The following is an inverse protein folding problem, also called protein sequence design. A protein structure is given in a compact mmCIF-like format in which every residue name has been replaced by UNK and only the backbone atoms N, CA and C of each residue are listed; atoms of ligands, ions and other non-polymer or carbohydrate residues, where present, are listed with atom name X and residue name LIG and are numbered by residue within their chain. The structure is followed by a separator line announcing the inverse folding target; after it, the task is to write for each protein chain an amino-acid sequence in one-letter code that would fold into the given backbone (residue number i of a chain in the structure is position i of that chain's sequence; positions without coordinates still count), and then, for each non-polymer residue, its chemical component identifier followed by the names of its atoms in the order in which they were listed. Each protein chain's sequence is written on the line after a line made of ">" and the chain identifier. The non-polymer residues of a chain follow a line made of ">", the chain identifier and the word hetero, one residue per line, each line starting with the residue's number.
data_IF_766884805517
#
_entry.id   IF_766884805517
#
_cell.length_a   1.000
_cell.length_b   1.000
_cell.length_c   1.000
_cell.angle_alpha   90.00
_cell.angle_beta   90.00
_cell.angle_gamma   90.00
#
_symmetry.space_group_name_H-M   'P 1'
#
loop_
_entity.id
_entity.type
_entity.pdbx_description
1 polymer ?
#
# COMPACT_ATOMS: atom_id res chain seq x y z
N UNK A 1 -11.93 26.88 6.21
CA UNK A 1 -11.98 25.35 5.82
C UNK A 1 -11.51 24.86 4.50
N UNK A 2 -10.65 24.30 4.39
CA UNK A 2 -10.69 23.64 3.01
C UNK A 2 -11.44 22.38 2.59
N UNK A 3 -11.64 22.35 1.37
CA UNK A 3 -12.77 21.36 0.92
C UNK A 3 -12.05 20.53 0.54
N UNK A 4 -12.19 18.86 1.01
CA UNK A 4 -11.20 18.14 0.79
C UNK A 4 -11.47 17.51 -0.82
N UNK A 5 -10.95 17.33 -1.60
CA UNK A 5 -11.60 17.05 -2.86
C UNK A 5 -10.68 15.55 -3.18
N UNK A 6 -11.73 14.51 -3.95
CA UNK A 6 -11.20 13.59 -4.13
C UNK A 6 -11.80 12.93 -5.48
N UNK A 7 -10.86 12.80 -6.34
CA UNK A 7 -10.77 12.02 -7.84
C UNK A 7 -10.59 10.73 -7.87
N UNK A 8 -11.35 10.39 -8.48
CA UNK A 8 -11.42 8.85 -8.77
C UNK A 8 -11.95 9.01 -10.37
N UNK A 9 -10.89 8.37 -11.16
CA UNK A 9 -10.56 8.18 -12.62
C UNK A 9 -10.70 6.53 -13.30
N UNK A 10 -11.65 5.88 -13.68
CA UNK A 10 -11.56 4.49 -13.94
C UNK A 10 -11.90 4.04 -15.36
N UNK A 11 -10.81 3.95 -16.60
CA UNK A 11 -11.28 3.51 -17.57
C UNK A 11 -11.04 2.04 -17.73
N UNK A 12 -11.13 1.55 -18.79
CA UNK A 12 -11.48 -0.06 -19.24
C UNK A 12 -11.53 0.22 -20.91
N UNK A 13 -10.23 -0.80 -20.98
CA UNK A 13 -10.43 -1.20 -22.99
C UNK A 13 -10.31 -2.69 -23.08
N UNK A 14 -11.10 -3.05 -23.76
CA UNK A 14 -11.17 -4.41 -23.97
C UNK A 14 -11.57 -4.67 -25.80
N UNK A 15 -10.91 -5.69 -25.92
CA UNK A 15 -11.36 -6.03 -27.23
C UNK A 15 -10.70 -7.59 -28.24
N UNK A 16 -10.51 -7.90 -28.88
CA UNK A 16 -10.26 -9.02 -29.53
C UNK A 16 -10.29 -9.71 -30.38
N UNK A 17 -9.77 -10.75 -31.25
CA UNK A 17 -10.46 -11.87 -32.27
C UNK A 17 -10.92 -12.91 -31.78
N UNK A 18 -11.07 -14.16 -32.72
CA UNK A 18 -11.05 -15.09 -32.57
C UNK A 18 -9.46 -16.24 -31.85
N UNK A 19 -8.32 -15.07 -32.25
CA UNK A 19 -7.13 -15.48 -31.67
C UNK A 19 -6.74 -15.25 -30.66
N UNK A 20 -6.95 -13.53 -30.00
CA UNK A 20 -6.71 -13.27 -28.70
C UNK A 20 -7.99 -12.37 -28.64
N UNK A 21 -8.21 -12.13 -26.67
CA UNK A 21 -8.43 -10.96 -26.11
C UNK A 21 -7.70 -10.41 -25.27
N UNK A 22 -8.18 -9.25 -25.21
CA UNK A 22 -7.74 -8.39 -23.47
C UNK A 22 -8.22 -7.69 -23.48
N UNK A 23 -8.18 -7.39 -21.97
CA UNK A 23 -8.77 -6.46 -21.07
C UNK A 23 -7.78 -5.32 -19.82
N UNK A 24 -8.07 -4.13 -20.08
CA UNK A 24 -7.12 -3.53 -19.92
C UNK A 24 -7.99 -2.44 -18.58
N UNK A 25 -7.76 -2.36 -17.21
CA UNK A 25 -7.77 -1.27 -16.55
C UNK A 25 -7.06 -0.19 -16.55
N UNK A 26 -7.43 0.97 -16.37
CA UNK A 26 -6.57 2.37 -15.83
C UNK A 26 -8.17 2.74 -15.03
N UNK A 27 -6.96 2.69 -13.33
CA UNK A 27 -7.54 3.68 -12.45
C UNK A 27 -6.64 4.71 -11.30
N UNK A 28 -7.30 5.64 -11.85
CA UNK A 28 -6.79 6.94 -11.08
C UNK A 28 -6.97 7.28 -10.02
N UNK A 29 -7.04 7.50 -8.76
CA UNK A 29 -7.56 7.89 -7.39
C UNK A 29 -6.25 8.53 -6.99
N UNK A 30 -7.25 9.71 -6.16
CA UNK A 30 -6.36 10.82 -5.94
C UNK A 30 -7.37 11.74 -4.32
N UNK A 31 -6.90 11.40 -3.25
CA UNK A 31 -7.79 11.59 -2.22
C UNK A 31 -6.73 13.26 -1.69
N UNK A 32 -6.96 13.88 -1.64
CA UNK A 32 -6.60 15.58 -0.93
C UNK A 32 -7.95 15.66 0.47
N UNK A 33 -7.02 15.65 1.95
CA UNK A 33 -7.60 16.07 3.17
C UNK A 33 -8.11 17.14 3.51
N UNK A 34 -9.01 17.36 3.89
CA UNK A 34 -9.70 18.97 4.47
C UNK A 34 -8.58 19.31 5.28
N UNK A 35 -7.50 18.94 5.62
CA UNK A 35 -6.48 20.15 6.84
C UNK A 35 -5.96 20.97 5.72
N UNK A 36 -6.32 22.04 6.40
CA UNK A 36 -5.47 23.37 5.70
C UNK A 36 -4.29 23.02 5.42
N UNK A 37 -3.90 23.44 3.97
CA UNK A 37 -2.66 23.61 3.72
C UNK A 37 -1.98 24.67 4.41
N UNK A 38 -0.95 24.91 5.52
CA UNK A 38 -0.33 26.23 5.98
C UNK A 38 0.82 25.65 6.43
N UNK A 39 1.66 25.35 5.47
CA UNK A 39 2.80 25.67 6.41
C UNK A 39 3.80 27.04 6.14
N UNK A 40 4.08 27.68 6.78
CA UNK A 40 4.74 28.73 6.48
C UNK A 40 5.83 28.53 6.28
N UNK A 41 6.87 27.37 5.97
CA UNK A 41 7.84 26.95 5.20
C UNK A 41 7.48 26.30 3.93
N UNK A 42 7.89 27.21 3.28
CA UNK A 42 7.67 26.67 1.52
C UNK A 42 8.50 25.65 1.39
N UNK A 43 9.19 24.82 1.93
CA UNK A 43 10.11 24.07 1.26
C UNK A 43 9.90 22.89 1.23
N UNK A 44 8.35 22.76 2.20
CA UNK A 44 7.52 21.32 2.25
C UNK A 44 6.11 21.33 2.13
N UNK A 45 4.98 20.49 2.07
CA UNK A 45 3.81 20.70 1.84
C UNK A 45 3.87 18.93 2.89
N UNK A 46 2.66 20.09 3.69
CA UNK A 46 2.45 18.74 5.22
C UNK A 46 0.94 18.06 4.95
N UNK A 47 0.13 18.98 3.38
CA UNK A 47 -1.25 18.20 3.48
C UNK A 47 -1.41 16.76 2.91
N UNK A 48 -1.98 16.46 3.65
CA UNK A 48 -2.08 15.11 3.53
C UNK A 48 -2.82 14.47 2.36
N UNK A 49 -2.51 13.58 1.74
CA UNK A 49 -2.77 13.21 0.17
C UNK A 49 -2.44 11.61 -0.22
N UNK A 50 -3.42 11.25 -0.77
CA UNK A 50 -3.52 9.31 -0.92
C UNK A 50 -3.78 9.46 -2.68
N UNK A 51 -2.62 9.14 -3.26
CA UNK A 51 -2.41 9.01 -4.80
C UNK A 51 -1.59 7.71 -5.31
N UNK A 52 -2.98 7.08 -6.46
CA UNK A 52 -2.49 5.93 -6.71
C UNK A 52 -3.04 5.52 -7.86
N UNK A 53 -1.67 5.04 -8.72
CA UNK A 53 -2.21 4.69 -9.97
C UNK A 53 -2.20 3.49 -10.53
N UNK A 54 -3.36 2.47 -10.76
CA UNK A 54 -3.50 1.03 -10.88
C UNK A 54 -3.18 0.74 -12.61
N UNK A 55 -2.53 0.30 -13.34
CA UNK A 55 -2.76 -0.27 -14.41
C UNK A 55 -3.17 -2.08 -14.75
N UNK A 56 -3.59 -2.59 -14.90
CA UNK A 56 -4.07 -4.22 -14.79
C UNK A 56 -4.15 -4.13 -16.48
N UNK A 57 -3.82 -5.30 -17.21
CA UNK A 57 -3.75 -6.31 -18.24
C UNK A 57 -4.06 -7.38 -18.16
N UNK A 58 -5.17 -7.83 -18.80
CA UNK A 58 -5.41 -9.89 -19.04
C UNK A 58 -4.90 -9.84 -20.34
N UNK A 59 -4.22 -10.71 -21.14
CA UNK A 59 -3.84 -11.12 -22.35
C UNK A 59 -4.55 -12.83 -22.64
N UNK A 60 -5.56 -12.99 -22.89
CA UNK A 60 -5.56 -14.71 -23.81
C UNK A 60 -5.14 -14.06 -25.54
N UNK A 61 -4.28 -15.46 -25.50
CA UNK A 61 -4.17 -15.75 -26.78
C UNK A 61 -4.17 -17.06 -27.23
N UNK A 62 -5.06 -17.60 -28.23
CA UNK A 62 -5.31 -19.01 -28.81
C UNK A 62 -3.74 -19.36 -29.95
N UNK A 63 -2.56 -20.20 -29.41
CA UNK A 63 -1.56 -19.94 -30.27
C UNK A 63 -1.81 -21.20 -31.41
N UNK A 64 -2.94 -22.16 -30.99
CA UNK A 64 -3.32 -22.87 -31.75
C UNK A 64 -4.65 -23.69 -31.69
N UNK A 65 -5.01 -24.13 -32.27
CA UNK A 65 -6.92 -24.71 -31.56
C UNK A 65 -6.55 -25.32 -30.29
N UNK A 66 -5.50 -25.89 -30.08
CA UNK A 66 -5.39 -26.41 -28.36
C UNK A 66 -4.41 -26.20 -27.55
N UNK A 67 -3.77 -25.06 -27.71
CA UNK A 67 -3.18 -24.02 -27.29
C UNK A 67 -3.30 -22.69 -26.99
N UNK A 68 -3.78 -22.82 -25.39
CA UNK A 68 -4.13 -21.29 -24.87
C UNK A 68 -2.65 -20.48 -24.12
N UNK A 69 -2.57 -19.42 -24.39
CA UNK A 69 -1.52 -18.72 -23.32
C UNK A 69 -2.21 -17.41 -23.05
N UNK A 70 -2.32 -17.09 -21.65
CA UNK A 70 -2.55 -16.22 -20.90
C UNK A 70 -1.42 -15.82 -19.79
N UNK A 71 -2.11 -14.04 -19.87
CA UNK A 71 -0.64 -13.31 -19.35
C UNK A 71 -1.67 -12.34 -18.90
N UNK A 72 -1.04 -12.18 -17.58
CA UNK A 72 -1.74 -11.20 -16.82
C UNK A 72 -0.63 -10.35 -16.33
N UNK A 73 -0.85 -8.71 -16.01
CA UNK A 73 0.26 -7.96 -15.27
C UNK A 73 -0.63 -6.86 -14.74
N UNK A 74 -0.23 -6.46 -13.42
CA UNK A 74 -0.83 -5.33 -12.69
C UNK A 74 0.78 -4.52 -12.42
N UNK A 75 0.52 -3.36 -12.35
CA UNK A 75 1.45 -2.39 -11.91
C UNK A 75 0.69 -1.17 -11.33
N UNK A 76 0.94 -0.93 -9.73
CA UNK A 76 0.56 -0.29 -9.49
C UNK A 76 1.47 1.10 -8.50
N UNK A 77 1.41 2.22 -8.50
CA UNK A 77 2.45 2.85 -7.89
C UNK A 77 0.90 3.44 -6.83
N UNK A 78 1.47 3.87 -5.65
CA UNK A 78 0.85 4.53 -4.83
C UNK A 78 2.04 5.46 -3.56
N UNK A 79 1.31 6.48 -3.99
CA UNK A 79 2.44 7.60 -3.06
C UNK A 79 0.87 8.30 -1.81
N UNK A 80 1.56 8.59 -0.47
CA UNK A 80 1.28 9.08 0.64
C UNK A 80 2.04 10.06 0.88
N UNK A 81 1.49 11.40 1.17
CA UNK A 81 2.18 12.52 1.67
C UNK A 81 1.82 12.82 2.94
N UNK A 82 2.16 13.55 3.70
CA UNK A 82 1.58 14.03 5.27
C UNK A 82 2.55 14.50 6.26
N UNK A 83 1.92 15.04 7.13
CA UNK A 83 2.50 15.35 8.21
C UNK A 83 3.83 14.08 8.49
N UNK A 84 4.98 14.55 9.07
CA UNK A 84 5.84 13.87 9.97
C UNK A 84 4.96 12.69 10.88
N UNK A 85 4.42 12.76 11.65
CA UNK A 85 3.60 12.11 12.54
C UNK A 85 1.97 11.87 12.12
N UNK A 86 2.14 10.54 12.32
CA UNK A 86 0.87 9.84 11.43
C UNK A 86 -0.36 10.64 12.20
N UNK A 87 -1.83 11.27 11.36
CA UNK A 87 -2.61 11.31 12.08
C UNK A 87 -3.48 10.89 13.21
N UNK A 88 -3.22 9.93 13.80
CA UNK A 88 -3.70 9.48 14.83
C UNK A 88 -2.70 10.09 15.98
N UNK A 89 -1.58 10.40 16.34
CA UNK A 89 -1.13 11.23 16.88
C UNK A 89 -1.24 12.52 16.98
N UNK A 90 -1.75 12.97 15.94
CA UNK A 90 -2.29 14.28 16.09
C UNK A 90 -3.43 14.45 16.49
N UNK A 91 -4.75 13.93 16.69
CA UNK A 91 -5.93 13.61 16.88
C UNK A 91 -5.19 13.25 18.59
N UNK A 92 -4.55 12.68 18.57
CA UNK A 92 -4.18 12.13 20.25
C UNK A 92 -3.52 13.24 21.25
N UNK A 93 -2.85 14.21 20.44
CA UNK A 93 -2.10 15.29 20.99
C UNK A 93 -3.27 16.39 21.28
N UNK A 94 -4.66 16.61 20.06
CA UNK A 94 -5.57 17.42 20.11
C UNK A 94 -6.62 17.15 20.98
N UNK A 95 -6.95 15.91 21.72
CA UNK A 95 -7.52 15.25 22.80
C UNK A 95 -6.92 15.66 23.89
N UNK A 96 -5.66 15.07 23.86
CA UNK A 96 -5.30 14.68 25.27
C UNK A 96 -4.16 16.28 25.92
N UNK A 97 -4.08 17.20 25.07
CA UNK A 97 -3.95 18.39 25.97
C UNK A 97 -4.75 19.60 26.17
N UNK A 98 -5.13 19.96 27.69
CA UNK A 98 -6.54 20.79 27.65
C UNK A 98 -5.72 22.10 27.25
N UNK A 99 -6.96 22.95 26.70
CA UNK A 99 -6.66 24.29 25.94
C UNK A 99 -6.11 25.40 26.78
N UNK A 100 -5.80 25.44 27.94
CA UNK A 100 -5.37 26.23 28.71
C UNK A 100 -4.27 25.82 29.20
N UNK A 101 -3.58 24.79 28.59
CA UNK A 101 -2.31 23.89 29.02
C UNK A 101 -1.51 25.06 28.70
N UNK A 102 -1.25 25.79 27.05
CA UNK A 102 -0.57 26.81 26.55
C UNK A 102 -0.89 27.18 25.84
N UNK A 103 -1.13 28.82 24.76
CA UNK A 103 -1.53 29.19 23.69
C UNK A 103 -1.01 28.44 22.84
N UNK A 104 -1.78 28.29 21.62
CA UNK A 104 -1.20 28.02 20.43
C UNK A 104 0.27 28.53 19.98
N UNK A 105 0.11 29.89 19.70
CA UNK A 105 1.46 30.66 19.82
C UNK A 105 1.76 31.70 20.84
N UNK A 106 2.22 32.35 21.09
CA UNK A 106 2.69 33.42 21.89
C UNK A 106 2.46 34.67 20.98
N UNK A 107 2.91 36.30 21.17
CA UNK A 107 2.65 37.06 20.87
C UNK A 107 3.92 37.50 19.57
N UNK A 108 4.85 36.95 20.30
CA UNK A 108 6.34 36.50 19.72
C UNK A 108 6.70 35.26 18.26
N UNK A 109 5.58 34.83 18.03
CA UNK A 109 5.50 34.12 17.16
C UNK A 109 5.80 32.72 17.57
N UNK A 110 6.63 32.44 18.83
CA UNK A 110 6.79 30.90 18.93
C UNK A 110 5.74 30.12 19.80
N UNK A 111 5.88 28.94 19.56
CA UNK A 111 4.54 27.97 19.23
C UNK A 111 4.41 27.47 21.42
N UNK A 112 3.18 27.80 21.41
CA UNK A 112 3.03 27.39 23.04
C UNK A 112 3.18 25.80 23.43
N UNK A 113 3.84 25.63 24.32
CA UNK A 113 4.62 24.22 24.81
C UNK A 113 4.55 24.06 26.43
N UNK A 114 4.90 22.82 27.13
CA UNK A 114 4.94 22.61 28.71
C UNK A 114 6.34 21.80 28.65
N UNK A 115 6.93 21.84 30.34
CA UNK A 115 7.41 20.72 30.25
C UNK A 115 6.19 19.72 30.74
N UNK A 116 5.15 19.55 30.77
CA UNK A 116 5.01 18.14 30.81
C UNK A 116 4.46 17.79 29.02
N UNK A 117 3.80 17.98 28.68
CA UNK A 117 3.61 18.10 26.87
C UNK A 117 4.67 18.52 26.19
N UNK A 118 6.15 19.01 26.30
CA UNK A 118 7.09 19.41 25.55
C UNK A 118 6.54 19.31 24.07
N UNK A 119 7.41 19.30 23.01
CA UNK A 119 6.77 19.56 22.07
C UNK A 119 5.65 19.59 21.33
N UNK A 120 4.42 18.49 22.06
CA UNK A 120 3.51 18.33 22.05
C UNK A 120 2.15 19.59 21.20
N UNK A 121 2.91 20.61 20.95
CA UNK A 121 1.74 21.06 20.39
C UNK A 121 1.03 21.32 18.92
N UNK A 122 -0.16 20.74 18.71
CA UNK A 122 -0.58 19.83 17.86
C UNK A 122 -0.59 20.78 16.59
N UNK A 123 -0.51 22.20 16.36
CA UNK A 123 -1.13 23.09 15.06
C UNK A 123 0.57 23.08 14.97
N UNK A 124 1.86 23.15 15.56
CA UNK A 124 2.88 22.96 14.97
C UNK A 124 3.59 21.70 14.57
N UNK A 125 3.31 20.44 15.34
CA UNK A 125 2.92 18.86 14.98
C UNK A 125 2.47 18.91 13.02
N UNK A 126 1.30 19.65 13.16
CA UNK A 126 0.75 19.39 11.72
C UNK A 126 1.63 20.68 10.99
N UNK A 127 1.71 21.53 11.22
CA UNK A 127 2.44 22.44 10.37
C UNK A 127 4.09 22.76 9.96
N UNK A 128 5.22 22.68 11.46
CA UNK A 128 6.56 23.22 11.34
C UNK A 128 7.58 21.74 11.89
N UNK A 129 6.60 20.38 11.85
CA UNK A 129 7.57 19.46 12.15
C UNK A 129 8.12 18.03 10.88
N UNK A 130 7.97 19.04 9.86
CA UNK A 130 8.68 17.93 8.88
C UNK A 130 7.68 17.39 8.04
N UNK A 131 7.52 16.54 7.30
CA UNK A 131 6.58 15.77 6.20
C UNK A 131 7.20 14.12 6.15
N UNK A 132 6.18 13.23 5.85
CA UNK A 132 6.44 12.31 5.43
C UNK A 132 6.09 12.31 3.90
N UNK A 133 6.64 11.44 3.29
CA UNK A 133 6.36 11.46 1.32
C UNK A 133 6.57 9.48 0.92
N UNK A 134 5.71 8.56 1.25
CA UNK A 134 5.68 7.31 1.10
C UNK A 134 5.65 6.34 -0.15
N UNK A 135 6.37 5.93 -1.05
CA UNK A 135 5.75 5.86 -2.10
C UNK A 135 6.38 4.15 -1.98
N UNK A 136 5.43 3.45 -2.72
CA UNK A 136 5.04 2.28 -2.56
C UNK A 136 4.76 1.58 -4.25
N UNK A 137 5.41 0.95 -5.06
CA UNK A 137 5.44 -0.13 -6.15
C UNK A 137 4.75 -1.25 -5.89
N UNK A 138 3.93 -1.79 -6.69
CA UNK A 138 3.54 -3.43 -6.77
C UNK A 138 3.89 -3.73 -8.52
N UNK A 139 4.17 -4.82 -8.75
CA UNK A 139 3.90 -5.54 -9.90
C UNK A 139 3.99 -6.87 -9.41
N UNK A 140 2.69 -7.14 -10.45
CA UNK A 140 2.32 -8.77 -10.13
C UNK A 140 2.14 -9.21 -11.22
N UNK A 141 2.82 -9.83 -12.34
CA UNK A 141 3.11 -10.64 -13.53
C UNK A 141 2.48 -12.24 -13.53
N UNK A 142 1.74 -12.58 -14.09
CA UNK A 142 1.34 -14.27 -14.35
C UNK A 142 1.54 -14.70 -15.83
N UNK A 143 2.05 -15.54 -16.39
CA UNK A 143 1.48 -16.20 -17.27
C UNK A 143 1.60 -17.63 -17.39
N UNK A 144 0.36 -18.12 -18.44
CA UNK A 144 0.53 -19.64 -18.17
C UNK A 144 0.11 -19.74 -19.49
N UNK A 145 0.11 -21.06 -19.98
CA UNK A 145 0.34 -22.17 -20.90
C UNK A 145 -0.74 -23.12 -20.80
N UNK A 146 -1.49 -23.26 -21.21
CA UNK A 146 -3.07 -24.47 -21.84
C UNK A 146 -2.52 -25.39 -22.54
N UNK A 147 -2.91 -26.75 -22.79
CA UNK A 147 -2.89 -27.50 -23.91
C UNK A 147 -3.67 -28.86 -23.51
N UNK A 148 -4.68 -29.02 -24.66
CA UNK A 148 -5.90 -29.66 -24.66
C UNK A 148 -4.35 -30.72 -25.65
N UNK A 149 -4.73 -31.97 -24.72
CA UNK A 149 -4.40 -33.25 -24.78
C UNK A 149 -5.64 -34.27 -25.50
N UNK A 150 -6.12 -33.52 -26.23
CA UNK A 150 -7.52 -34.60 -26.42
C UNK A 150 -7.14 -35.51 -27.45
N UNK A 151 -6.08 -35.26 -28.36
CA UNK A 151 -5.60 -36.41 -29.21
C UNK A 151 -5.17 -37.05 -28.58
N UNK A 152 -4.81 -37.41 -27.54
CA UNK A 152 -3.84 -38.37 -26.99
C UNK A 152 -5.35 -39.12 -26.32
N UNK A 153 -5.94 -38.44 -25.28
CA UNK A 153 -7.54 -38.85 -24.75
C UNK A 153 -8.46 -37.59 -24.28
N UNK A 154 -9.15 -37.81 -24.89
CA UNK A 154 -10.54 -37.02 -24.47
C UNK A 154 -10.71 -36.44 -23.06
N UNK A 155 -10.46 -35.50 -22.91
CA UNK A 155 -10.50 -34.69 -22.04
C UNK A 155 -9.21 -34.33 -20.92
N UNK A 156 -8.38 -34.17 -22.01
CA UNK A 156 -7.09 -34.42 -20.84
C UNK A 156 -7.01 -33.16 -21.00
N UNK A 157 -5.81 -32.79 -20.41
CA UNK A 157 -5.33 -31.13 -20.58
C UNK A 157 -4.09 -31.11 -20.05
N UNK A 158 -2.98 -30.41 -19.90
CA UNK A 158 -1.80 -29.98 -18.65
C UNK A 158 -1.95 -28.35 -19.11
N UNK A 159 -1.49 -27.68 -18.07
CA UNK A 159 -1.25 -26.56 -17.82
C UNK A 159 0.18 -26.01 -16.70
N UNK A 160 0.85 -25.13 -17.68
CA UNK A 160 2.12 -24.62 -16.68
C UNK A 160 1.81 -23.63 -16.61
N UNK A 161 2.06 -22.72 -15.74
CA UNK A 161 2.14 -21.28 -14.88
C UNK A 161 3.46 -20.96 -14.19
N UNK A 162 4.07 -19.48 -14.58
CA UNK A 162 4.84 -19.00 -13.62
C UNK A 162 3.91 -17.60 -13.29
N UNK A 163 4.05 -17.44 -12.23
CA UNK A 163 4.37 -16.01 -11.41
C UNK A 163 5.07 -15.26 -10.56
N UNK A 164 5.23 -13.98 -10.70
CA UNK A 164 6.37 -12.84 -10.40
C UNK A 164 5.39 -11.83 -9.61
N UNK A 165 5.81 -11.74 -7.87
CA UNK A 165 4.92 -10.33 -7.47
C UNK A 165 6.23 -9.79 -6.42
N UNK A 166 6.22 -8.65 -7.20
CA UNK A 166 7.43 -7.51 -6.63
C UNK A 166 6.78 -6.26 -5.93
N UNK A 167 6.78 -6.33 -4.54
CA UNK A 167 6.03 -5.43 -3.38
C UNK A 167 7.09 -4.44 -2.55
N UNK A 168 7.62 -2.92 -3.59
CA UNK A 168 8.72 -2.22 -2.55
C UNK A 168 8.20 -1.25 -2.49
N UNK A 169 8.70 -0.64 -0.86
CA UNK A 169 8.20 0.54 -0.63
C UNK A 169 9.66 1.30 -0.28
N UNK A 170 9.21 2.67 -0.36
CA UNK A 170 10.38 3.43 0.38
C UNK A 170 9.91 4.55 0.70
N UNK A 171 10.06 5.11 2.37
CA UNK A 171 9.44 6.23 3.03
C UNK A 171 10.27 7.08 3.20
N UNK A 172 9.96 8.35 2.36
CA UNK A 172 11.22 9.88 2.90
C UNK A 172 10.34 9.95 3.60
N UNK A 173 11.37 10.71 5.27
CA UNK A 173 11.25 11.25 6.12
C UNK A 173 11.79 12.80 5.95
N UNK A 174 11.15 14.16 5.88
CA UNK A 174 11.66 15.33 6.20
C UNK A 174 11.86 15.67 7.62
N UNK A 175 12.63 15.50 8.06
CA UNK A 175 12.62 15.87 9.68
C UNK A 175 12.98 17.85 10.10
N UNK A 176 11.65 18.56 10.74
CA UNK A 176 12.31 19.68 11.08
C UNK A 176 11.70 20.05 12.82
N UNK A 177 13.10 20.47 13.30
CA UNK A 177 12.46 20.93 14.66
C UNK A 177 12.35 22.66 14.86
N UNK A 178 11.49 22.26 15.81
CA UNK A 178 11.05 23.44 16.21
C UNK A 178 11.25 24.67 17.53
N UNK A 179 11.01 25.58 18.04
CA UNK A 179 11.15 26.03 19.63
C UNK A 179 9.99 26.09 19.71
N UNK A 180 9.83 25.85 21.06
CA UNK A 180 8.26 26.01 21.74
C UNK A 180 9.03 27.01 23.53
N UNK A 181 7.71 27.56 24.16
CA UNK A 181 8.14 28.82 25.05
C UNK A 181 6.88 28.08 26.19
N UNK A 182 7.41 28.08 27.01
CA UNK A 182 6.75 27.72 28.31
C UNK A 182 6.64 28.94 29.16
N UNK A 183 5.56 29.14 29.39
CA UNK A 183 5.22 30.28 30.16
C UNK A 183 5.40 29.79 31.68
N UNK A 184 6.73 29.60 33.17
CA UNK A 184 6.37 29.34 33.74
C UNK A 184 5.87 30.41 34.91
N UNK A 185 4.92 30.54 36.07
CA UNK A 185 4.16 31.05 36.65
C UNK A 185 4.54 30.88 38.18
N UNK A 186 5.28 31.73 38.93
CA UNK A 186 5.82 31.98 40.66
C UNK A 186 4.65 32.97 41.37
N UNK A 187 4.39 32.92 42.20
CA UNK A 187 3.99 33.83 43.51
C UNK A 187 5.23 34.34 44.09
N UNK A 188 5.66 35.62 44.28
CA UNK A 188 6.54 35.99 44.84
C UNK A 188 6.09 36.22 46.35
N UNK A 189 7.30 36.62 47.13
CA UNK A 189 6.23 36.56 48.44
C UNK A 189 5.74 37.88 49.03
N UNK A 190 5.39 38.45 47.88
CA UNK A 190 4.73 40.13 48.49
C UNK A 190 2.94 39.01 47.82
N UNK A 191 2.98 38.50 47.01
CA UNK A 191 1.96 37.59 46.72
C UNK A 191 1.67 37.65 45.16
N UNK A 192 2.60 38.60 44.30
CA UNK A 192 2.56 38.72 43.44
C UNK A 192 2.61 37.74 42.69
N UNK A 193 1.63 37.58 40.91
CA UNK A 193 2.01 36.34 40.34
C UNK A 193 2.97 37.39 39.03
N UNK A 194 4.29 36.76 38.89
CA UNK A 194 5.29 36.77 38.14
C UNK A 194 5.12 35.50 36.88
N UNK A 195 5.34 35.65 35.95
CA UNK A 195 5.34 35.01 34.94
C UNK A 195 7.00 34.88 33.91
N UNK A 196 7.69 34.05 34.10
CA UNK A 196 9.01 34.03 33.56
C UNK A 196 8.79 33.42 32.46
N UNK A 197 8.70 33.55 31.00
CA UNK A 197 8.92 32.89 29.81
C UNK A 197 10.72 31.84 29.65
N UNK A 198 10.43 30.66 29.30
CA UNK A 198 11.04 29.86 28.83
C UNK A 198 11.53 29.03 27.77
N UNK A 199 12.11 29.21 26.93
CA UNK A 199 12.32 28.79 25.49
C UNK A 199 12.87 27.67 25.79
N UNK A 200 12.39 26.52 24.56
CA UNK A 200 12.96 25.46 24.57
C UNK A 200 13.15 24.70 22.94
N UNK A 201 14.11 24.31 22.78
CA UNK A 201 14.20 24.00 21.56
C UNK A 201 15.13 24.53 20.68
N UNK A 202 14.97 24.16 19.36
CA UNK A 202 15.80 24.88 18.30
C UNK A 202 15.00 24.65 17.28
N UNK A 203 15.04 25.76 16.33
CA UNK A 203 14.20 26.01 15.02
C UNK A 203 15.60 25.45 14.04
N UNK A 204 15.38 24.49 13.42
CA UNK A 204 15.92 23.27 12.78
C UNK A 204 16.20 24.77 11.19
N UNK A 205 17.36 25.13 10.75
CA UNK A 205 17.69 26.02 9.73
C UNK A 205 17.79 25.20 8.05
N UNK A 206 18.46 23.38 8.82
CA UNK A 206 18.76 22.45 7.61
C UNK A 206 17.51 21.32 7.77
N UNK A 207 16.99 20.94 6.75
CA UNK A 207 15.83 20.00 6.82
C UNK A 207 16.84 18.60 7.16
N UNK A 208 16.34 17.57 8.02
CA UNK A 208 16.89 16.49 7.92
C UNK A 208 16.24 15.34 6.90
N UNK A 209 16.95 14.42 6.36
CA UNK A 209 16.25 13.84 5.69
C UNK A 209 16.47 12.30 6.02
N UNK A 210 15.89 11.28 5.87
CA UNK A 210 16.21 9.56 6.21
C UNK A 210 14.96 8.94 5.11
N UNK A 211 15.11 8.47 4.67
CA UNK A 211 14.93 7.01 3.41
C UNK A 211 15.11 5.68 3.79
N UNK A 212 14.99 5.05 4.42
CA UNK A 212 14.61 3.71 4.60
C UNK A 212 13.73 2.94 3.68
N UNK A 213 13.97 1.52 3.28
CA UNK A 213 13.31 1.05 2.48
C UNK A 213 12.56 0.12 3.49
N UNK A 214 11.00 0.56 3.23
CA UNK A 214 10.01 -0.24 4.26
C UNK A 214 10.06 -1.50 4.15
N UNK A 215 9.56 -2.33 2.94
CA UNK A 215 9.33 -3.45 2.37
C UNK A 215 9.99 -3.96 1.29
N UNK A 216 10.38 -4.85 1.07
CA UNK A 216 10.70 -5.48 -0.22
C UNK A 216 10.06 -6.96 -0.10
N UNK A 217 9.39 -7.44 -0.56
CA UNK A 217 8.92 -8.81 -1.09
C UNK A 217 8.89 -9.37 -2.52
N UNK A 218 9.31 -10.29 -3.04
CA UNK A 218 9.43 -10.81 -3.51
C UNK A 218 8.82 -12.60 -4.05
N UNK A 219 7.70 -12.44 -4.68
CA UNK A 219 7.44 -14.03 -4.84
C UNK A 219 7.36 -14.69 -5.86
N UNK A 220 8.05 -15.54 -6.71
CA UNK A 220 8.36 -16.40 -7.48
C UNK A 220 6.98 -17.85 -7.51
N UNK A 221 6.21 -17.85 -8.12
CA UNK A 221 5.34 -19.31 -8.18
C UNK A 221 5.77 -20.26 -9.69
N UNK A 222 5.83 -21.49 -9.34
CA UNK A 222 5.59 -22.14 -10.64
C UNK A 222 4.53 -23.11 -10.09
N UNK A 223 3.89 -23.56 -11.06
CA UNK A 223 2.50 -24.60 -11.23
C UNK A 223 2.86 -24.88 -12.00
N UNK A 224 2.49 -26.66 -12.36
CA UNK A 224 2.93 -27.90 -13.02
C UNK A 224 1.31 -28.14 -13.07
N UNK A 225 0.32 -28.60 -14.15
CA UNK A 225 -1.16 -28.93 -13.55
C UNK A 225 -1.77 -29.78 -15.00
N UNK A 226 -1.85 -31.07 -14.78
CA UNK A 226 -2.85 -32.32 -15.76
C UNK A 226 -3.85 -32.73 -14.57
N UNK A 227 -4.60 -32.15 -15.90
CA UNK A 227 -6.74 -32.66 -15.62
C UNK A 227 -6.92 -33.14 -16.62
N UNK A 228 -8.04 -33.94 -15.97
CA UNK A 228 -8.57 -34.90 -16.67
C UNK A 228 -10.11 -34.66 -16.33
N UNK A 229 -11.22 -34.78 -17.60
CA UNK A 229 -12.46 -34.28 -17.22
C UNK A 229 -13.30 -35.36 -18.37
N UNK A 230 -14.18 -36.41 -18.53
CA UNK A 230 -14.80 -36.62 -19.19
C UNK A 230 -15.67 -37.77 -18.34
N UNK A 231 -17.10 -37.72 -19.39
CA UNK A 231 -18.04 -37.68 -19.33
C UNK A 231 -18.27 -39.38 -20.06
N UNK A 232 -18.90 -40.34 -19.34
CA UNK A 232 -19.08 -41.87 -19.72
C UNK A 232 -20.79 -41.93 -19.54
N UNK A 233 -21.33 -41.84 -20.67
CA UNK A 233 -22.73 -42.03 -20.43
C UNK A 233 -23.91 -41.20 -18.73
N UNK A 234 -23.70 -42.05 -18.10
CA UNK A 234 -24.65 -41.37 -16.93
C UNK A 234 -22.90 -41.07 -15.78
N UNK A 235 -21.81 -41.49 -15.99
CA UNK A 235 -20.56 -41.31 -15.27
C UNK A 235 -20.11 -40.04 -15.27
N UNK A 236 -19.86 -39.05 -14.95
CA UNK A 236 -18.59 -37.83 -14.91
C UNK A 236 -17.37 -38.67 -13.85
N UNK A 237 -16.62 -38.05 -14.43
CA UNK A 237 -14.88 -38.31 -13.96
C UNK A 237 -14.28 -37.35 -14.04
N UNK A 238 -13.39 -36.55 -12.49
CA UNK A 238 -12.90 -35.95 -12.90
C UNK A 238 -11.45 -35.87 -12.27
N UNK A 239 -10.41 -35.25 -12.16
CA UNK A 239 -9.34 -35.70 -11.28
C UNK A 239 -8.07 -34.56 -11.96
N UNK A 240 -7.17 -34.20 -10.81
CA UNK A 240 -6.75 -33.32 -11.41
C UNK A 240 -5.21 -33.62 -10.51
N UNK A 241 -3.88 -33.74 -10.87
CA UNK A 241 -2.33 -33.69 -10.47
C UNK A 241 -1.85 -32.19 -10.45
N UNK A 242 -1.50 -31.85 -9.31
CA UNK A 242 -0.90 -30.51 -9.51
C UNK A 242 0.19 -30.54 -8.31
N UNK A 243 1.21 -29.87 -9.00
CA UNK A 243 3.04 -29.54 -8.59
C UNK A 243 2.65 -28.07 -8.52
N UNK A 244 2.93 -27.35 -7.46
CA UNK A 244 3.43 -26.15 -7.29
C UNK A 244 4.32 -25.78 -6.32
N UNK A 245 5.75 -24.78 -6.40
CA UNK A 245 6.62 -24.59 -6.36
C UNK A 245 6.61 -22.75 -5.87
N UNK A 246 6.66 -22.55 -4.80
CA UNK A 246 6.75 -21.39 -4.13
C UNK A 246 8.13 -20.58 -3.43
N UNK A 247 8.65 -19.94 -4.10
CA UNK A 247 9.44 -18.68 -2.87
C UNK A 247 9.19 -17.24 -2.76
N UNK A 248 9.45 -17.39 -1.44
CA UNK A 248 9.11 -16.05 -1.30
C UNK A 248 10.00 -15.70 -0.47
N UNK A 249 10.37 -14.19 -0.94
CA UNK A 249 11.91 -13.65 -0.14
C UNK A 249 10.98 -12.00 0.45
N UNK A 250 11.22 -11.80 1.88
CA UNK A 250 10.81 -10.59 2.49
C UNK A 250 11.78 -10.70 3.34
N UNK A 251 12.30 -8.40 2.97
CA UNK A 251 12.99 -8.10 4.19
C UNK A 251 14.50 -8.51 3.63
N UNK A 252 14.72 -8.62 2.47
CA UNK A 252 16.28 -9.65 2.04
C UNK A 252 16.54 -11.07 2.39
N UNK A 253 17.41 -11.22 1.29
CA UNK A 253 17.57 -12.66 0.75
C UNK A 253 17.58 -13.60 1.82
N UNK A 254 18.00 -13.34 3.14
CA UNK A 254 18.30 -14.12 4.14
C UNK A 254 16.91 -14.61 4.92
N UNK A 255 15.55 -13.98 4.36
CA UNK A 255 14.62 -14.66 4.75
C UNK A 255 13.25 -15.02 3.97
N UNK A 256 14.20 -16.03 3.02
CA UNK A 256 13.82 -17.07 2.04
C UNK A 256 12.81 -18.03 2.06
N UNK A 257 11.40 -17.91 1.83
CA UNK A 257 10.76 -19.22 2.04
C UNK A 257 10.79 -19.91 0.92
N UNK A 258 10.88 -21.17 0.65
CA UNK A 258 10.47 -22.19 -0.12
C UNK A 258 9.94 -23.31 0.08
N UNK A 259 8.64 -23.42 -0.82
CA UNK A 259 7.80 -24.67 -0.37
C UNK A 259 7.59 -25.48 -1.66
N UNK A 260 7.48 -26.73 -1.35
CA UNK A 260 6.93 -27.39 -2.52
C UNK A 260 5.90 -28.21 -2.39
N UNK A 261 4.80 -28.31 -3.32
CA UNK A 261 3.61 -29.47 -2.73
C UNK A 261 3.12 -30.29 -4.15
N UNK A 262 2.47 -30.96 -3.91
CA UNK A 262 2.00 -31.74 -4.58
C UNK A 262 0.74 -31.98 -4.04
N UNK A 263 -0.50 -31.65 -5.10
CA UNK A 263 -2.18 -32.16 -4.86
C UNK A 263 -2.59 -32.66 -5.51
N UNK A 264 -3.72 -33.77 -5.33
CA UNK A 264 -3.87 -34.49 -5.95
C UNK A 264 -5.26 -34.58 -5.82
N UNK A 265 -6.45 -34.56 -7.01
CA UNK A 265 -8.25 -34.42 -6.55
C UNK A 265 -8.21 -35.29 -7.83
N UNK A 266 -10.01 -35.85 -7.15
CA UNK A 266 -10.25 -36.95 -7.74
C UNK A 266 -11.68 -36.45 -7.92
N UNK A 267 -12.79 -36.33 -8.76
CA UNK A 267 -14.34 -36.38 -8.84
C UNK A 267 -14.88 -37.38 -9.50
N UNK A 268 -16.32 -37.65 -9.10
CA UNK A 268 -17.00 -38.69 -9.31
C UNK A 268 -18.71 -38.10 -9.67
N UNK A 269 -19.34 -38.20 -10.73
CA UNK A 269 -20.58 -37.49 -10.27
C UNK A 269 -21.44 -38.81 -11.03
N UNK A 270 -22.39 -39.06 -10.84
CA UNK A 270 -23.49 -40.44 -11.66
C UNK A 270 -24.57 -39.35 -11.91
N UNK A 271 -25.29 -39.06 -13.17
CA UNK A 271 -26.55 -39.01 -13.49
C UNK A 271 -26.41 -37.31 -13.14
N UNK A 272 -25.54 -36.29 -12.16
CA UNK A 272 -25.63 -35.39 -11.96
C UNK A 272 -26.66 -35.38 -10.47
N UNK A 273 -26.57 -36.18 -10.28
CA UNK A 273 -27.38 -36.39 -8.43
C UNK A 273 -26.67 -37.05 -7.67
N UNK A 274 -25.49 -37.64 -7.74
CA UNK A 274 -24.68 -38.25 -6.71
C UNK A 274 -23.12 -37.79 -7.26
N UNK A 275 -22.37 -37.02 -6.31
CA UNK A 275 -21.22 -36.74 -6.45
C UNK A 275 -20.17 -37.20 -5.19
N UNK A 276 -18.95 -37.43 -5.17
CA UNK A 276 -17.83 -37.72 -4.74
C UNK A 276 -17.01 -36.68 -4.72
#
# INVERSE_FOLDING_TARGET
>A
NNTGLTHNLKMSFSGGSDKFRFYTVVDYYRDRSMLKKNTEDTRFDTTPTDTRLTVRTNLDVKVTESTLLKAGIVGRLKELRGTRYGRNTIFNKIYGIPSAAFPIRYENGIYGGSSVYGTGNPVALLKDYGHIRNVYGTLLADLSIRQDLSALTKGLAAEASVSFDNIGGMNETTNKEYRYMNSNASITSDGTLVTTPAIYGTDSETLGHTQPFERLMLRSDFQAKVDYNRTFGKHQVGGALIYDMQSVVKNGRNNSQKNQSVLVNATYTYDNRYSL
#
